data_IF_057768542509
#
_entry.id   IF_057768542509
#
_cell.length_a   1.000
_cell.length_b   1.000
_cell.length_c   1.000
_cell.angle_alpha   90.00
_cell.angle_beta   90.00
_cell.angle_gamma   90.00
#
_symmetry.space_group_name_H-M   'P 1'
#
loop_
_entity.id
_entity.type
_entity.pdbx_description
1 polymer ?
#
# COMPACT_ATOMS: atom_id res chain seq x y z
N UNK A 1 -49.00 -7.05 -43.04
CA UNK A 1 -50.40 -7.05 -42.12
C UNK A 1 -50.11 -8.84 -42.11
N UNK A 2 -49.34 -9.26 -40.98
CA UNK A 2 -49.00 -10.82 -41.01
C UNK A 2 -48.76 -11.54 -39.65
N UNK A 3 -49.42 -10.37 -38.61
CA UNK A 3 -49.59 -10.86 -37.45
C UNK A 3 -50.70 -11.17 -36.62
N UNK A 4 -51.92 -10.44 -37.66
CA UNK A 4 -53.27 -10.77 -37.04
C UNK A 4 -53.59 -12.65 -37.56
N UNK A 5 -52.87 -12.71 -37.89
CA UNK A 5 -53.67 -14.28 -38.33
C UNK A 5 -53.13 -15.69 -37.76
N UNK A 6 -51.76 -15.53 -36.95
CA UNK A 6 -51.44 -16.09 -35.68
C UNK A 6 -51.98 -16.09 -34.63
N UNK A 7 -52.70 -15.15 -34.15
CA UNK A 7 -53.45 -14.81 -32.75
C UNK A 7 -54.72 -15.27 -33.16
N UNK A 8 -55.50 -15.43 -34.20
CA UNK A 8 -56.80 -15.93 -34.78
C UNK A 8 -57.02 -17.21 -35.10
N UNK A 9 -55.85 -17.88 -35.17
CA UNK A 9 -55.70 -19.75 -35.63
C UNK A 9 -55.15 -20.19 -33.97
N UNK A 10 -54.45 -19.22 -32.80
CA UNK A 10 -54.53 -19.66 -31.68
C UNK A 10 -55.90 -19.59 -30.85
N UNK A 11 -56.87 -18.78 -31.28
CA UNK A 11 -57.94 -18.61 -30.73
C UNK A 11 -59.22 -19.40 -31.46
N UNK A 12 -59.01 -20.38 -32.18
CA UNK A 12 -60.21 -20.79 -33.26
C UNK A 12 -59.80 -22.03 -32.55
N UNK A 13 -58.81 -22.47 -32.34
CA UNK A 13 -58.59 -23.87 -31.69
C UNK A 13 -59.71 -24.18 -30.53
N UNK A 14 -60.37 -25.64 -30.80
CA UNK A 14 -61.36 -25.79 -29.55
C UNK A 14 -60.91 -25.99 -28.56
N UNK A 15 -60.80 -25.57 -27.18
CA UNK A 15 -60.66 -26.25 -25.81
C UNK A 15 -60.32 -27.75 -25.89
N UNK A 16 -59.06 -27.67 -25.66
CA UNK A 16 -58.19 -29.23 -25.60
C UNK A 16 -59.08 -29.84 -24.91
N UNK A 17 -59.78 -31.17 -24.95
CA UNK A 17 -60.75 -31.80 -24.57
C UNK A 17 -59.83 -32.41 -23.43
N UNK A 18 -60.39 -32.64 -22.69
CA UNK A 18 -60.03 -33.21 -21.11
C UNK A 18 -58.98 -34.48 -21.21
N UNK A 19 -59.37 -35.04 -22.52
CA UNK A 19 -58.22 -36.07 -22.94
C UNK A 19 -56.89 -35.57 -23.07
N UNK A 20 -56.75 -34.74 -24.03
CA UNK A 20 -55.44 -33.88 -24.08
C UNK A 20 -54.40 -33.19 -23.43
N UNK A 21 -55.44 -32.79 -22.45
CA UNK A 21 -54.75 -32.09 -21.38
C UNK A 21 -54.32 -33.58 -20.39
N UNK A 22 -55.01 -34.29 -19.93
CA UNK A 22 -54.36 -35.46 -19.22
C UNK A 22 -53.26 -36.10 -19.83
N UNK A 23 -53.19 -36.45 -21.04
CA UNK A 23 -52.11 -36.99 -22.02
C UNK A 23 -51.07 -35.61 -21.73
N UNK A 24 -51.00 -34.48 -21.87
CA UNK A 24 -50.22 -33.78 -21.82
C UNK A 24 -49.51 -33.73 -20.24
N UNK A 25 -50.98 -33.61 -18.85
CA UNK A 25 -50.01 -34.26 -17.58
C UNK A 25 -49.47 -35.42 -17.23
N UNK A 26 -49.68 -36.20 -18.03
CA UNK A 26 -49.70 -37.70 -17.97
C UNK A 26 -48.05 -37.40 -18.76
N UNK A 27 -47.45 -37.16 -19.84
CA UNK A 27 -46.59 -37.09 -20.50
C UNK A 27 -45.54 -35.78 -19.73
N UNK A 28 -46.28 -35.16 -18.58
CA UNK A 28 -45.28 -34.06 -17.55
C UNK A 28 -44.28 -35.24 -17.03
N UNK A 29 -43.27 -35.09 -17.29
CA UNK A 29 -42.54 -35.78 -16.13
C UNK A 29 -41.36 -35.35 -15.47
N UNK A 30 -41.06 -34.32 -14.55
CA UNK A 30 -40.56 -33.59 -14.39
C UNK A 30 -38.55 -34.42 -13.66
N UNK A 31 -37.61 -33.61 -14.44
CA UNK A 31 -36.59 -34.49 -14.46
C UNK A 31 -35.79 -34.65 -13.32
N UNK A 32 -35.12 -35.89 -12.93
CA UNK A 32 -34.94 -35.88 -11.38
C UNK A 32 -33.75 -35.40 -10.90
N UNK A 33 -33.91 -34.50 -10.22
CA UNK A 33 -32.86 -33.56 -9.49
C UNK A 33 -31.83 -34.28 -8.86
N UNK A 34 -30.48 -34.15 -9.56
CA UNK A 34 -29.48 -35.25 -9.31
C UNK A 34 -29.04 -34.88 -7.95
N UNK A 35 -28.52 -35.66 -7.36
CA UNK A 35 -28.55 -35.72 -5.59
C UNK A 35 -27.19 -35.76 -6.01
N UNK A 36 -26.37 -34.48 -5.69
CA UNK A 36 -24.98 -34.28 -5.52
C UNK A 36 -24.31 -35.64 -4.32
N UNK A 37 -23.67 -36.18 -4.49
CA UNK A 37 -22.94 -37.21 -3.60
C UNK A 37 -22.20 -36.36 -2.55
N UNK A 38 -22.55 -37.29 -1.48
CA UNK A 38 -22.00 -36.72 0.02
C UNK A 38 -20.78 -36.36 -0.02
N UNK A 39 -19.79 -37.54 -0.46
CA UNK A 39 -18.53 -37.27 -0.90
C UNK A 39 -17.71 -36.03 -1.35
N UNK A 40 -18.59 -35.54 -2.02
CA UNK A 40 -18.02 -34.21 -2.93
C UNK A 40 -18.60 -32.65 -2.21
N UNK A 41 -19.19 -33.05 -0.82
CA UNK A 41 -19.62 -31.85 0.64
C UNK A 41 -18.48 -32.51 1.34
N UNK A 42 -18.07 -33.99 1.62
CA UNK A 42 -17.21 -34.56 2.65
C UNK A 42 -15.59 -33.32 1.82
N UNK A 43 -15.13 -32.98 0.48
CA UNK A 43 -14.30 -33.05 -0.26
C UNK A 43 -14.19 -31.54 -0.44
N UNK A 44 -15.02 -30.85 -0.75
CA UNK A 44 -15.09 -29.52 -0.41
C UNK A 44 -14.94 -29.03 1.00
N UNK A 45 -16.03 -29.36 2.07
CA UNK A 45 -15.74 -29.18 3.27
C UNK A 45 -13.85 -29.41 4.33
N UNK A 46 -13.00 -30.75 3.69
CA UNK A 46 -12.02 -31.05 3.77
C UNK A 46 -11.37 -29.83 3.14
N UNK A 47 -11.39 -29.79 2.06
CA UNK A 47 -10.50 -28.31 1.17
C UNK A 47 -10.46 -27.07 1.61
N UNK A 48 -11.57 -26.61 2.46
CA UNK A 48 -12.13 -25.57 3.20
C UNK A 48 -11.79 -25.39 4.67
N UNK A 49 -11.58 -26.56 5.11
CA UNK A 49 -10.64 -26.68 6.23
C UNK A 49 -9.21 -26.51 6.10
N UNK A 50 -8.58 -26.80 5.17
CA UNK A 50 -7.49 -26.75 4.90
C UNK A 50 -6.79 -25.90 4.53
N UNK A 51 -7.52 -24.93 3.60
CA UNK A 51 -7.01 -23.39 3.20
C UNK A 51 -7.18 -22.81 4.75
N UNK A 52 -8.43 -22.98 5.80
CA UNK A 52 -8.46 -22.04 6.58
C UNK A 52 -7.01 -22.66 7.30
N UNK A 53 -6.80 -23.67 7.69
CA UNK A 53 -5.82 -24.10 8.52
C UNK A 53 -4.28 -23.34 7.96
N UNK A 54 -4.10 -23.76 6.44
CA UNK A 54 -2.78 -23.11 5.90
C UNK A 54 -2.85 -21.70 6.10
N UNK A 55 -3.99 -20.81 6.18
CA UNK A 55 -4.20 -19.45 6.05
C UNK A 55 -3.85 -19.15 7.64
N UNK A 56 -4.17 -19.79 8.58
CA UNK A 56 -3.50 -19.63 9.84
C UNK A 56 -2.61 -19.69 10.13
N UNK A 57 -1.70 -21.14 9.76
CA UNK A 57 -0.32 -21.04 9.92
C UNK A 57 0.46 -20.02 9.31
N UNK A 58 0.34 -19.79 8.23
CA UNK A 58 1.13 -19.03 7.31
C UNK A 58 1.00 -17.63 8.27
N UNK A 59 -0.16 -17.13 8.67
CA UNK A 59 -0.54 -15.81 9.19
C UNK A 59 0.61 -15.82 10.34
N UNK A 60 0.50 -17.04 11.50
CA UNK A 60 0.95 -17.00 12.56
C UNK A 60 2.52 -17.40 12.85
N UNK A 61 2.56 -17.54 11.54
CA UNK A 61 3.98 -18.20 11.61
C UNK A 61 5.10 -16.47 10.82
N UNK A 62 4.36 -16.49 9.93
CA UNK A 62 5.01 -14.63 9.29
C UNK A 62 4.54 -13.17 10.10
N UNK A 63 3.96 -14.04 10.81
CA UNK A 63 4.06 -12.50 11.90
C UNK A 63 5.16 -11.57 11.56
N UNK A 64 5.16 -10.48 11.16
CA UNK A 64 6.36 -9.59 11.07
C UNK A 64 7.18 -9.18 12.33
N UNK A 65 7.82 -9.44 13.07
CA UNK A 65 8.35 -8.78 14.34
C UNK A 65 8.93 -7.26 14.46
N UNK A 66 8.01 -6.48 13.20
CA UNK A 66 8.76 -4.89 13.31
C UNK A 66 6.66 -4.52 12.91
N UNK A 67 6.82 -2.92 13.43
CA UNK A 67 5.55 -2.69 13.28
C UNK A 67 5.74 -1.80 12.06
N UNK A 68 4.96 -2.65 11.20
CA UNK A 68 5.04 -2.18 9.59
C UNK A 68 4.29 -1.15 9.25
N UNK A 69 4.77 0.20 9.55
CA UNK A 69 3.92 1.54 8.92
C UNK A 69 3.48 0.97 7.51
N UNK A 70 1.96 0.87 7.42
CA UNK A 70 1.27 -0.30 5.78
C UNK A 70 1.54 1.06 4.84
N UNK A 71 2.13 2.56 5.24
CA UNK A 71 1.92 3.33 3.82
C UNK A 71 3.52 3.13 3.75
N UNK A 72 5.17 3.52 4.90
CA UNK A 72 5.75 3.23 3.99
C UNK A 72 6.65 2.01 4.70
N UNK A 73 6.65 0.78 3.54
CA UNK A 73 7.24 -0.46 4.42
C UNK A 73 8.43 -0.30 4.30
N UNK A 74 9.07 -0.59 5.38
CA UNK A 74 10.79 -0.72 5.52
C UNK A 74 11.70 -1.78 4.66
N UNK A 75 12.14 -1.52 3.59
CA UNK A 75 12.86 -2.31 3.00
C UNK A 75 14.22 -2.49 3.28
N UNK A 76 14.58 -1.66 3.77
CA UNK A 76 16.26 -1.81 4.52
C UNK A 76 16.10 -1.40 5.73
N UNK A 77 17.34 -2.26 6.43
CA UNK A 77 17.72 -1.80 8.03
C UNK A 77 18.05 -0.06 7.85
N UNK A 78 17.51 0.21 8.74
CA UNK A 78 18.26 2.15 9.04
C UNK A 78 18.31 2.12 10.66
N UNK A 79 18.98 2.37 11.23
CA UNK A 79 19.05 2.26 12.86
C UNK A 79 18.58 3.51 12.88
N UNK A 80 18.57 4.79 12.82
CA UNK A 80 17.43 5.87 12.67
C UNK A 80 16.18 5.63 12.86
N UNK A 81 15.63 3.97 12.72
CA UNK A 81 13.97 3.70 12.39
C UNK A 81 13.57 3.48 13.80
N UNK A 82 14.11 3.57 15.31
CA UNK A 82 13.56 3.22 16.43
C UNK A 82 13.52 4.77 16.84
N UNK A 83 13.94 5.69 16.36
CA UNK A 83 13.57 7.38 16.67
C UNK A 83 12.41 7.69 15.73
N UNK A 84 11.32 7.30 14.83
CA UNK A 84 10.48 7.77 14.18
C UNK A 84 9.51 7.68 14.50
N UNK A 85 9.12 8.91 14.72
CA UNK A 85 7.68 9.21 15.33
C UNK A 85 6.96 9.71 14.34
N UNK A 86 5.89 9.64 13.93
CA UNK A 86 4.87 10.27 12.71
C UNK A 86 3.51 11.21 13.86
N UNK A 87 3.82 12.26 13.42
CA UNK A 87 2.80 13.04 13.27
C UNK A 87 2.23 14.09 12.26
N UNK A 88 0.66 13.65 12.51
CA UNK A 88 -0.38 14.47 11.67
C UNK A 88 -0.27 15.88 11.17
N UNK A 89 0.67 16.47 10.58
CA UNK A 89 0.80 18.06 10.16
C UNK A 89 0.09 18.03 8.91
N UNK A 90 -0.79 19.34 9.12
CA UNK A 90 -1.32 20.25 8.10
C UNK A 90 -0.47 20.87 7.31
N UNK A 91 -0.30 20.60 5.97
CA UNK A 91 1.06 20.87 4.70
C UNK A 91 0.44 22.29 4.59
N UNK A 92 1.27 23.58 4.98
CA UNK A 92 0.91 25.06 4.47
C UNK A 92 1.67 25.26 3.00
N UNK A 93 0.66 25.42 2.16
CA UNK A 93 1.29 25.63 0.37
C UNK A 93 1.91 26.98 0.28
N UNK A 94 2.20 27.84 1.29
CA UNK A 94 2.69 28.67 0.95
C UNK A 94 2.39 29.90 -0.17
N UNK A 95 1.05 30.25 0.50
CA UNK A 95 0.24 30.87 -0.23
C UNK A 95 -0.06 31.97 0.37
N UNK A 96 -0.52 33.45 -0.03
CA UNK A 96 -0.42 34.25 0.05
C UNK A 96 0.05 34.97 1.70
N UNK A 97 0.29 34.87 2.92
CA UNK A 97 0.59 35.41 3.95
C UNK A 97 1.24 34.63 4.94
N UNK A 98 0.56 33.52 4.66
CA UNK A 98 1.05 31.73 5.65
C UNK A 98 2.58 31.35 4.68
N UNK A 99 3.42 32.34 4.08
CA UNK A 99 4.65 31.71 3.66
C UNK A 99 5.50 31.27 4.75
N UNK A 100 6.22 30.08 5.06
CA UNK A 100 7.14 29.82 5.95
C UNK A 100 8.27 30.24 5.79
N UNK A 101 9.25 30.70 6.55
CA UNK A 101 10.72 31.25 6.35
C UNK A 101 11.49 30.89 5.11
N UNK A 102 11.33 29.69 5.11
CA UNK A 102 11.62 28.85 3.81
C UNK A 102 11.45 29.13 2.54
N UNK A 103 10.33 29.91 2.47
CA UNK A 103 9.70 29.95 0.88
C UNK A 103 9.56 31.40 0.90
N UNK A 104 10.06 32.33 1.65
CA UNK A 104 10.00 34.02 1.33
C UNK A 104 11.14 33.92 0.64
N UNK A 105 11.40 35.65 -0.35
CA UNK A 105 12.19 35.65 -0.95
C UNK A 105 13.72 36.10 -0.60
N UNK A 106 14.91 35.89 -1.21
CA UNK A 106 15.88 35.72 -0.86
C UNK A 106 15.99 36.42 0.16
N UNK A 107 16.86 36.51 1.50
CA UNK A 107 17.24 37.76 2.36
C UNK A 107 18.23 36.51 3.34
N UNK A 108 19.03 37.18 3.87
CA UNK A 108 19.92 36.81 4.64
C UNK A 108 19.35 35.91 5.61
N UNK A 109 18.16 36.35 6.67
CA UNK A 109 17.19 35.69 7.47
C UNK A 109 16.96 33.95 6.91
N UNK A 110 16.71 34.22 5.43
CA UNK A 110 16.21 32.98 5.00
C UNK A 110 17.29 32.35 4.84
N UNK A 111 18.33 32.49 4.28
CA UNK A 111 19.89 31.67 4.14
C UNK A 111 20.00 31.40 5.68
N UNK A 112 20.18 31.95 6.63
CA UNK A 112 20.80 31.56 7.88
C UNK A 112 19.68 30.73 8.15
N UNK A 113 18.22 30.26 8.19
CA UNK A 113 17.55 29.55 8.27
C UNK A 113 17.95 27.88 7.90
N UNK A 114 18.22 28.42 6.25
CA UNK A 114 18.05 26.96 5.57
C UNK A 114 19.88 26.36 5.98
N UNK A 115 20.62 27.16 6.29
CA UNK A 115 21.66 26.84 6.90
C UNK A 115 21.69 26.28 8.18
N UNK A 116 20.87 26.45 9.22
CA UNK A 116 20.84 26.05 10.61
C UNK A 116 20.20 24.56 10.50
N UNK A 117 19.36 24.71 9.53
CA UNK A 117 18.43 23.60 9.41
C UNK A 117 19.04 22.06 8.84
N UNK A 118 20.62 22.70 7.95
CA UNK A 118 21.12 21.08 7.92
C UNK A 118 22.41 21.11 8.45
N UNK A 119 23.28 22.50 8.59
CA UNK A 119 24.27 22.07 9.52
C UNK A 119 24.59 21.54 10.44
N UNK A 120 23.54 21.29 11.56
CA UNK A 120 23.20 20.48 12.37
C UNK A 120 23.13 19.05 12.51
N UNK A 121 23.00 18.49 11.70
CA UNK A 121 22.39 16.98 11.64
C UNK A 121 23.45 16.48 10.71
N UNK A 122 24.39 16.78 10.15
CA UNK A 122 24.97 16.31 9.17
C UNK A 122 25.79 14.87 9.01
N UNK A 123 26.63 15.28 10.45
CA UNK A 123 27.10 14.00 10.91
C UNK A 123 27.07 13.05 12.38
N UNK A 124 26.68 11.81 12.20
CA UNK A 124 26.02 11.58 13.24
C UNK A 124 26.86 10.27 13.83
N UNK A 125 27.07 9.88 14.22
CA UNK A 125 27.65 7.84 15.16
C UNK A 125 26.73 6.84 15.44
N UNK A 126 27.19 6.08 15.02
CA UNK A 126 26.20 4.56 15.36
C UNK A 126 26.98 3.61 16.22
N UNK A 127 26.88 2.75 17.00
CA UNK A 127 27.79 1.64 17.69
C UNK A 127 28.34 0.82 16.76
N UNK A 128 29.55 -0.26 16.68
CA UNK A 128 29.98 -1.14 15.58
C UNK A 128 28.64 -1.87 15.62
N UNK A 129 27.67 -2.18 16.88
CA UNK A 129 26.52 -3.35 16.12
C UNK A 129 25.86 -2.92 15.31
N UNK A 130 25.33 -2.01 15.13
CA UNK A 130 24.41 -1.45 14.14
C UNK A 130 25.38 -1.00 13.26
N UNK A 131 26.37 -0.63 13.09
CA UNK A 131 26.93 -0.03 11.97
C UNK A 131 27.29 -1.52 11.28
N UNK A 132 27.58 -3.03 11.60
CA UNK A 132 26.99 -3.91 10.81
C UNK A 132 26.53 -4.74 10.27
N UNK A 133 25.38 -3.69 10.54
CA UNK A 133 23.66 -4.52 9.83
C UNK A 133 23.46 -3.32 8.79
N UNK A 134 24.56 -2.25 8.50
CA UNK A 134 24.48 -1.50 6.97
C UNK A 134 24.73 -2.51 6.09
N UNK A 135 23.82 -2.09 4.71
CA UNK A 135 23.65 -2.88 3.70
C UNK A 135 25.15 -2.36 2.76
N UNK A 136 26.30 -1.13 3.01
CA UNK A 136 27.15 -0.22 2.82
C UNK A 136 27.44 -0.40 4.15
N UNK A 137 29.17 -0.44 4.07
CA UNK A 137 29.91 -0.27 5.18
C UNK A 137 30.35 1.20 5.40
N UNK A 138 30.72 1.61 6.64
CA UNK A 138 30.91 3.12 6.42
C UNK A 138 31.88 3.01 7.54
N UNK A 139 32.85 4.17 8.14
CA UNK A 139 34.46 4.37 8.45
C UNK A 139 33.70 4.39 9.90
N UNK A 140 34.95 3.67 10.92
CA UNK A 140 34.97 3.96 12.45
C UNK A 140 35.67 5.34 12.46
N UNK A 141 34.85 5.52 13.56
CA UNK A 141 35.44 7.24 14.47
C UNK A 141 37.59 7.04 14.84
N UNK A 142 38.23 7.68 14.20
CA UNK A 142 39.57 7.82 14.55
C UNK A 142 40.20 7.60 15.92
N UNK A 143 38.93 8.95 16.78
CA UNK A 143 39.23 8.43 18.54
C UNK A 143 38.63 7.35 19.20
N UNK A 144 37.32 6.57 18.49
CA UNK A 144 36.45 6.17 19.25
C UNK A 144 36.03 5.11 18.47
N UNK A 145 36.77 3.92 18.38
CA UNK A 145 36.98 2.29 17.76
C UNK A 145 35.24 1.74 17.45
N UNK A 146 34.54 1.84 18.70
CA UNK A 146 33.57 1.57 18.94
C UNK A 146 32.13 2.16 18.13
N UNK A 147 32.60 3.36 17.67
CA UNK A 147 31.46 3.81 17.20
C UNK A 147 31.87 4.20 15.56
N UNK A 148 31.06 4.41 14.77
CA UNK A 148 30.84 4.38 13.50
C UNK A 148 30.33 5.66 12.70
N UNK A 149 31.12 6.75 12.24
CA UNK A 149 30.45 7.74 11.62
C UNK A 149 29.31 7.08 10.54
N UNK A 150 28.28 7.66 10.01
CA UNK A 150 27.09 7.70 9.51
C UNK A 150 26.42 9.33 9.43
N UNK A 151 25.49 9.23 8.30
CA UNK A 151 24.70 10.88 8.13
C UNK A 151 23.66 9.83 7.56
N UNK A 152 22.37 10.68 7.90
CA UNK A 152 21.19 10.89 7.67
C UNK A 152 21.22 11.75 5.84
N UNK A 153 20.55 10.49 5.08
CA UNK A 153 20.60 10.97 3.83
C UNK A 153 19.98 12.16 3.09
N UNK A 154 18.91 12.75 4.11
CA UNK A 154 17.66 14.07 4.21
C UNK A 154 18.79 15.26 4.11
N UNK A 155 19.98 15.21 5.18
CA UNK A 155 21.03 16.17 5.21
C UNK A 155 21.90 16.41 4.16
N UNK A 156 22.04 15.30 3.37
CA UNK A 156 23.04 15.27 2.38
C UNK A 156 22.35 15.67 1.06
N UNK A 157 20.53 15.42 0.78
CA UNK A 157 20.04 16.24 -0.35
C UNK A 157 19.91 17.90 0.02
N UNK A 158 19.47 18.04 1.27
CA UNK A 158 19.58 19.15 1.30
C UNK A 158 20.51 20.37 1.27
N UNK A 159 21.72 20.03 1.56
CA UNK A 159 23.15 20.88 1.61
C UNK A 159 23.53 21.00 0.24
N UNK A 160 22.94 20.02 -0.68
CA UNK A 160 23.33 19.93 -2.22
C UNK A 160 21.91 21.02 -3.09
N UNK A 161 20.92 21.16 -2.38
CA UNK A 161 19.71 22.26 -2.81
C UNK A 161 20.65 23.26 -2.71
N UNK A 162 20.86 23.90 -1.33
CA UNK A 162 21.24 24.96 -0.65
C UNK A 162 22.54 25.62 -1.65
N UNK A 163 23.53 24.48 -1.85
CA UNK A 163 24.56 25.42 -2.69
C UNK A 163 24.55 25.87 -3.95
N UNK A 164 23.63 25.22 -4.06
CA UNK A 164 23.02 25.53 -5.98
C UNK A 164 22.38 27.01 -5.97
N UNK A 165 21.51 27.11 -4.89
CA UNK A 165 21.06 28.77 -4.95
C UNK A 165 21.94 29.64 -4.11
N UNK A 166 22.98 29.51 -3.19
CA UNK A 166 24.16 30.74 -2.81
C UNK A 166 24.80 30.82 -3.86
N UNK A 167 25.04 30.32 -5.12
CA UNK A 167 25.84 30.76 -6.03
C UNK A 167 25.27 31.15 -6.94
N UNK A 168 23.58 31.62 -6.84
CA UNK A 168 23.25 32.30 -7.97
C UNK A 168 22.72 33.74 -7.13
N UNK A 169 22.79 33.88 -5.90
CA UNK A 169 22.52 35.02 -5.47
C UNK A 169 24.07 35.99 -5.26
N UNK A 170 24.54 35.79 -5.31
CA UNK A 170 26.35 36.03 -5.23
C UNK A 170 26.54 37.56 -6.69
N UNK A 171 26.69 38.18 -6.95
CA UNK A 171 26.16 39.17 -7.95
C UNK A 171 27.87 38.84 -8.46
N UNK A 172 28.45 38.72 -9.68
CA UNK A 172 29.71 39.18 -10.10
C UNK A 172 30.63 40.21 -9.63
N UNK A 173 31.67 39.89 -9.19
CA UNK A 173 32.68 41.04 -8.47
C UNK A 173 33.47 42.27 -9.56
#
# INVERSE_FOLDING_TARGET
MQKDTLYERLLSDPPGDDLTLKEVEQEYQPAPRARVPLSLWIFVAFQTALIIFLGAFITTHNRPDCPINPVFPQVLYSPAQEALEYQPKAFKMGLGHHKPIYQQPPSKEVDQAWLDMYNAHGLSQIPKSQARLLPNKTLPIPADPDNYAVGLAVFHQLHCLVWSTSFVASPPH
#
